data_IF_192060713325
#
_entry.id   IF_192060713325
#
_cell.length_a   1.000
_cell.length_b   1.000
_cell.length_c   1.000
_cell.angle_alpha   90.00
_cell.angle_beta   90.00
_cell.angle_gamma   90.00
#
_symmetry.space_group_name_H-M   'P 1'
#
loop_
_entity.id
_entity.type
_entity.pdbx_description
1 polymer ?
#
# COMPACT_ATOMS: atom_id res chain seq x y z
N UNK A 1 19.60 -61.10 -40.35
CA UNK A 1 19.28 -62.06 -39.27
C UNK A 1 20.47 -62.12 -38.48
N UNK A 2 20.15 -61.50 -37.13
CA UNK A 2 20.94 -62.01 -35.66
C UNK A 2 19.80 -61.68 -34.70
N UNK A 3 19.24 -62.51 -33.78
CA UNK A 3 18.59 -62.11 -32.91
C UNK A 3 20.13 -62.24 -31.86
N UNK A 4 20.05 -61.29 -30.28
CA UNK A 4 19.88 -62.17 -29.33
C UNK A 4 20.19 -61.38 -28.53
N UNK A 5 19.71 -60.96 -26.74
CA UNK A 5 19.52 -60.51 -25.95
C UNK A 5 19.99 -61.58 -24.80
N UNK A 6 20.94 -61.31 -24.02
CA UNK A 6 21.00 -62.07 -22.65
C UNK A 6 22.47 -61.36 -22.13
N UNK A 7 22.41 -61.42 -20.68
CA UNK A 7 23.01 -61.22 -19.11
C UNK A 7 22.92 -59.61 -18.87
N UNK A 8 22.20 -59.80 -17.82
CA UNK A 8 22.20 -59.97 -16.53
C UNK A 8 22.85 -58.98 -14.98
N UNK A 9 22.19 -58.41 -14.70
CA UNK A 9 22.97 -58.22 -12.93
C UNK A 9 24.06 -58.13 -12.52
N UNK A 10 25.17 -57.57 -11.50
CA UNK A 10 24.23 -56.30 -10.83
C UNK A 10 25.42 -55.26 -10.15
N UNK A 11 24.87 -54.06 -9.59
CA UNK A 11 25.71 -53.57 -8.15
C UNK A 11 26.65 -52.05 -8.63
N UNK A 12 26.30 -51.67 -7.96
CA UNK A 12 27.11 -50.39 -7.24
C UNK A 12 26.20 -48.91 -7.41
N UNK A 13 25.05 -48.47 -7.06
CA UNK A 13 24.79 -46.90 -6.99
C UNK A 13 25.24 -46.58 -6.00
N UNK A 14 26.52 -45.47 -5.41
CA UNK A 14 26.18 -44.46 -4.39
C UNK A 14 25.72 -42.99 -5.07
N UNK A 15 24.83 -42.44 -4.19
CA UNK A 15 24.69 -40.89 -4.12
C UNK A 15 24.96 -40.15 -5.53
N UNK A 16 23.70 -39.60 -5.70
CA UNK A 16 23.50 -38.22 -5.84
C UNK A 16 22.17 -37.79 -5.51
N UNK A 17 22.43 -36.31 -5.14
CA UNK A 17 21.45 -35.79 -4.28
C UNK A 17 20.23 -35.09 -5.06
N UNK A 18 18.92 -34.71 -3.94
CA UNK A 18 18.00 -33.39 -4.54
C UNK A 18 16.89 -33.76 -5.46
N UNK A 19 16.09 -34.11 -4.55
CA UNK A 19 14.68 -33.52 -4.73
C UNK A 19 13.86 -33.84 -3.48
N UNK A 20 13.53 -32.42 -2.75
CA UNK A 20 12.26 -32.44 -1.73
C UNK A 20 11.52 -30.85 -2.17
N UNK A 21 10.89 -31.43 -2.46
CA UNK A 21 9.71 -30.10 -2.53
C UNK A 21 9.90 -29.03 -1.20
N UNK A 22 10.50 -27.86 -1.22
CA UNK A 22 10.87 -26.87 0.24
C UNK A 22 9.13 -26.30 0.00
N UNK A 23 8.72 -26.41 1.24
CA UNK A 23 7.79 -25.63 2.20
C UNK A 23 6.32 -25.05 1.79
N UNK A 24 5.05 -26.00 2.28
CA UNK A 24 4.09 -24.89 3.20
C UNK A 24 4.74 -23.70 3.49
N UNK A 25 4.41 -23.00 3.53
CA UNK A 25 4.92 -21.82 4.77
C UNK A 25 2.80 -21.91 5.27
N UNK A 26 2.52 -22.22 5.66
CA UNK A 26 1.68 -22.04 6.87
C UNK A 26 1.97 -20.96 8.25
N UNK A 27 1.56 -20.17 7.91
CA UNK A 27 1.60 -19.04 9.13
C UNK A 27 0.80 -18.32 9.11
N UNK A 28 -0.26 -18.93 10.02
CA UNK A 28 -1.24 -18.22 10.93
C UNK A 28 -0.54 -18.16 11.85
N UNK A 29 -0.95 -16.14 12.14
CA UNK A 29 -0.32 -15.62 13.14
C UNK A 29 -1.82 -14.81 13.47
N UNK A 30 -2.43 -15.11 14.56
CA UNK A 30 -3.47 -14.52 15.59
C UNK A 30 -3.63 -13.05 15.40
N UNK A 31 -4.76 -12.39 14.74
CA UNK A 31 -5.51 -11.00 15.16
C UNK A 31 -6.07 -10.87 16.34
N UNK A 32 -5.22 -10.63 17.79
CA UNK A 32 -6.70 -10.26 18.48
C UNK A 32 -7.72 -8.89 18.10
N UNK A 33 -9.00 -9.78 18.32
CA UNK A 33 -9.49 -8.93 17.67
C UNK A 33 -10.05 -7.55 19.17
N UNK A 34 -9.56 -6.53 18.49
CA UNK A 34 -10.53 -5.09 19.23
C UNK A 34 -11.14 -4.32 18.14
N UNK A 35 -12.16 -4.01 19.10
CA UNK A 35 -13.45 -3.28 18.44
C UNK A 35 -12.62 -1.58 17.55
N UNK A 36 -12.56 -1.79 16.66
CA UNK A 36 -12.12 -1.02 15.02
C UNK A 36 -13.17 -0.33 14.43
N UNK A 37 -13.49 1.07 14.66
CA UNK A 37 -14.28 1.81 14.01
C UNK A 37 -14.28 1.45 12.39
N UNK A 38 -14.90 1.18 11.50
CA UNK A 38 -15.57 1.44 10.21
C UNK A 38 -15.09 2.52 9.63
N UNK A 39 -14.22 2.48 8.26
CA UNK A 39 -14.09 3.36 7.46
C UNK A 39 -13.74 5.09 7.95
N UNK A 40 -12.43 4.97 8.16
CA UNK A 40 -11.58 6.16 8.54
C UNK A 40 -9.92 5.78 8.36
N UNK A 41 -10.01 6.20 6.83
CA UNK A 41 -8.45 6.81 6.36
C UNK A 41 -8.38 7.55 7.59
N UNK A 42 -7.12 7.98 7.90
CA UNK A 42 -6.50 9.25 8.89
C UNK A 42 -6.32 10.23 8.00
N UNK A 43 -7.60 11.20 8.28
CA UNK A 43 -7.56 12.34 7.57
C UNK A 43 -6.94 13.29 8.87
N UNK A 44 -5.69 13.86 8.78
CA UNK A 44 -4.92 14.50 9.85
C UNK A 44 -5.47 15.03 10.28
N UNK A 45 -5.16 15.39 12.14
CA UNK A 45 -5.78 15.95 13.28
C UNK A 45 -7.11 16.57 13.11
N UNK A 46 -7.94 16.47 13.46
CA UNK A 46 -9.16 17.96 14.10
C UNK A 46 -8.64 18.82 13.97
N UNK A 47 -8.62 19.92 13.17
CA UNK A 47 -8.14 21.37 12.73
C UNK A 47 -8.83 22.08 14.05
N UNK A 48 -8.67 21.84 15.31
CA UNK A 48 -9.19 22.72 16.61
C UNK A 48 -10.81 22.24 16.77
N UNK A 49 -10.72 21.92 18.57
CA UNK A 49 -11.83 22.26 19.19
C UNK A 49 -11.97 24.05 19.02
N UNK A 50 -12.84 23.99 18.62
CA UNK A 50 -13.61 25.77 18.32
C UNK A 50 -13.36 26.70 19.25
N UNK A 51 -13.26 25.83 20.24
CA UNK A 51 -13.06 26.76 22.01
C UNK A 51 -11.82 27.24 22.52
N UNK A 52 -10.40 27.19 21.51
CA UNK A 52 -9.45 27.59 21.57
C UNK A 52 -8.26 28.16 20.53
N UNK A 53 -8.36 29.38 20.39
CA UNK A 53 -7.59 29.73 19.03
C UNK A 53 -6.37 30.00 19.29
N UNK A 54 -5.28 28.95 19.75
CA UNK A 54 -4.12 28.65 20.16
C UNK A 54 -3.71 28.19 18.62
N UNK A 55 -2.99 29.33 18.01
CA UNK A 55 -2.37 29.45 16.86
C UNK A 55 -1.83 27.67 16.33
N UNK A 56 -2.04 26.78 15.60
CA UNK A 56 -1.26 25.68 15.93
C UNK A 56 -1.06 25.60 13.93
N UNK A 57 0.14 25.69 13.38
CA UNK A 57 0.43 25.67 12.23
C UNK A 57 0.64 24.04 12.21
N UNK A 58 0.53 23.93 11.08
CA UNK A 58 -0.30 22.49 10.07
C UNK A 58 1.81 22.01 10.50
N UNK A 59 1.51 20.55 11.35
CA UNK A 59 2.77 20.37 11.61
C UNK A 59 3.87 20.36 10.18
N UNK A 60 5.15 20.99 10.87
CA UNK A 60 5.70 21.48 9.72
C UNK A 60 6.68 20.08 9.18
N UNK A 61 6.22 19.69 7.85
CA UNK A 61 6.49 19.06 7.07
C UNK A 61 8.52 18.88 7.19
N UNK A 62 9.10 17.32 7.05
CA UNK A 62 10.82 17.44 7.20
C UNK A 62 11.19 17.94 5.79
N UNK A 63 12.34 19.12 6.48
CA UNK A 63 13.40 19.13 5.38
C UNK A 63 12.97 18.24 4.24
N UNK A 64 13.65 16.59 4.14
CA UNK A 64 13.62 15.83 3.57
C UNK A 64 12.00 15.46 2.28
N UNK A 65 11.03 15.80 2.68
CA UNK A 65 9.57 15.37 2.83
C UNK A 65 9.53 16.47 1.38
N UNK A 66 9.83 17.58 2.06
CA UNK A 66 9.68 18.92 1.37
C UNK A 66 10.64 19.68 0.21
N UNK A 67 11.67 18.79 0.58
CA UNK A 67 13.06 18.44 -0.74
C UNK A 67 12.73 17.87 -1.95
N UNK A 68 11.24 16.80 -1.95
CA UNK A 68 11.20 15.56 -2.31
C UNK A 68 9.62 16.15 -2.70
N UNK A 69 9.36 16.63 -2.54
CA UNK A 69 7.58 16.87 -2.75
C UNK A 69 8.02 17.46 -4.41
N UNK A 70 7.09 16.74 -4.97
CA UNK A 70 7.05 16.81 -6.47
C UNK A 70 5.90 17.90 -6.83
N UNK A 71 4.43 17.32 -6.40
CA UNK A 71 3.24 17.98 -6.33
C UNK A 71 2.36 17.88 -4.89
N UNK A 72 2.36 19.25 -4.16
CA UNK A 72 1.29 19.39 -3.31
C UNK A 72 -0.46 18.73 -3.67
N UNK A 73 -0.94 18.15 -2.62
CA UNK A 73 -2.55 18.08 -2.86
C UNK A 73 -3.14 18.44 -1.32
N UNK A 74 -3.79 19.41 -1.53
CA UNK A 74 -4.21 20.03 -0.24
C UNK A 74 -5.52 19.99 -0.04
N UNK A 75 -6.17 19.33 0.52
CA UNK A 75 -7.56 18.70 1.36
C UNK A 75 -8.30 17.69 0.70
N UNK A 76 -7.89 16.94 -0.75
CA UNK A 76 -8.32 15.99 -1.03
C UNK A 76 -8.67 14.98 -0.25
N UNK A 77 -8.48 14.04 0.82
CA UNK A 77 -8.72 13.52 1.38
C UNK A 77 -9.63 14.00 2.83
N UNK A 78 -10.23 15.34 2.94
CA UNK A 78 -10.99 15.66 4.30
C UNK A 78 -11.93 14.31 4.34
N UNK A 79 -12.59 13.57 3.08
CA UNK A 79 -13.22 12.95 3.43
C UNK A 79 -13.54 10.96 3.67
N UNK A 80 -12.31 10.98 3.82
CA UNK A 80 -10.89 10.04 3.92
C UNK A 80 -11.89 8.85 3.05
N UNK A 81 -11.37 9.47 1.65
CA UNK A 81 -11.69 8.92 -0.15
C UNK A 81 -9.84 8.14 -0.51
N UNK A 82 -9.54 7.61 0.63
CA UNK A 82 -7.86 7.64 0.11
C UNK A 82 -7.70 6.44 -0.61
N UNK A 83 -8.64 5.78 -0.64
CA UNK A 83 -8.64 3.78 -1.55
C UNK A 83 -9.00 4.49 -3.23
N UNK A 84 -10.11 5.53 -3.13
CA UNK A 84 -10.11 6.25 -4.48
C UNK A 84 -9.41 7.05 -5.16
N UNK A 85 -8.91 7.59 -4.52
CA UNK A 85 -7.69 8.53 -5.02
C UNK A 85 -6.93 8.23 -4.57
N UNK A 86 -6.20 7.09 -4.63
CA UNK A 86 -4.87 6.20 -4.70
C UNK A 86 -5.31 5.43 -6.21
N UNK A 87 -6.94 5.12 -6.06
CA UNK A 87 -7.35 4.48 -7.68
C UNK A 87 -7.10 4.92 -8.89
N UNK A 88 -7.65 6.76 -8.42
CA UNK A 88 -7.39 7.85 -9.49
C UNK A 88 -5.98 8.25 -9.67
N UNK A 89 -5.45 8.25 -8.91
CA UNK A 89 -3.60 8.67 -8.84
C UNK A 89 -3.09 7.34 -10.11
N UNK A 90 -3.16 6.17 -9.43
CA UNK A 90 -2.52 5.31 -10.66
C UNK A 90 -3.24 5.28 -12.10
N UNK A 91 -3.88 5.03 -11.84
CA UNK A 91 -4.90 5.47 -13.26
C UNK A 91 -4.21 6.51 -14.65
N UNK A 92 -3.58 7.66 -13.66
CA UNK A 92 -3.09 8.68 -14.72
C UNK A 92 -1.74 8.91 -14.15
N UNK A 93 -0.80 7.65 -14.17
CA UNK A 93 0.51 7.82 -14.28
C UNK A 93 1.36 8.29 -15.10
N UNK A 94 0.80 8.26 -16.44
CA UNK A 94 1.33 8.97 -17.86
C UNK A 94 1.77 10.10 -17.91
N UNK A 95 0.72 11.23 -17.03
CA UNK A 95 0.51 12.41 -16.71
C UNK A 95 1.79 13.28 -15.53
N UNK A 96 1.44 14.65 -15.97
CA UNK A 96 2.63 15.41 -15.21
C UNK A 96 2.28 15.29 -13.67
N UNK A 97 3.55 15.19 -12.57
CA UNK A 97 2.79 15.44 -10.89
C UNK A 97 1.76 16.47 -11.14
N UNK A 98 1.85 17.64 -11.45
CA UNK A 98 0.83 18.80 -11.30
C UNK A 98 -0.43 18.48 -11.84
N UNK A 99 -0.31 17.90 -13.00
CA UNK A 99 -1.48 17.36 -13.66
C UNK A 99 -2.12 16.47 -13.17
N UNK A 100 -1.69 15.57 -12.50
CA UNK A 100 -2.29 14.54 -11.65
C UNK A 100 -3.16 14.87 -10.12
N UNK A 101 -2.50 15.95 -9.55
CA UNK A 101 -2.56 16.75 -8.49
C UNK A 101 -4.19 17.54 -8.65
N UNK A 102 -3.32 18.29 -9.90
CA UNK A 102 -4.95 18.84 -10.39
C UNK A 102 -6.24 18.21 -10.47
N UNK A 103 -5.86 17.08 -11.47
CA UNK A 103 -7.20 16.30 -11.13
C UNK A 103 -7.66 15.63 -10.32
N UNK A 104 -7.26 15.54 -8.95
CA UNK A 104 -7.71 14.83 -7.68
C UNK A 104 -7.76 16.38 -6.53
N UNK A 105 -7.92 17.30 -7.09
CA UNK A 105 -7.93 18.35 -5.92
C UNK A 105 -9.79 18.44 -5.99
N UNK A 106 -10.12 19.19 -4.87
CA UNK A 106 -11.61 19.11 -4.28
C UNK A 106 -12.41 19.24 -5.85
N UNK A 107 -13.69 18.75 -5.98
CA UNK A 107 -14.62 19.82 -6.99
C UNK A 107 -14.11 19.36 -8.26
N UNK A 108 -13.12 18.38 -8.86
CA UNK A 108 -12.69 18.48 -9.81
C UNK A 108 -13.25 16.70 -10.41
N UNK A 109 -13.13 16.49 -11.62
CA UNK A 109 -14.27 15.46 -12.17
C UNK A 109 -13.08 13.90 -11.43
N UNK A 110 -11.66 13.90 -11.37
CA UNK A 110 -10.99 12.64 -10.69
C UNK A 110 -11.28 12.31 -9.22
N UNK A 111 -11.63 13.97 -8.57
CA UNK A 111 -12.04 14.04 -7.34
C UNK A 111 -13.55 13.22 -6.79
N UNK A 112 -14.32 13.62 -8.17
CA UNK A 112 -15.63 13.16 -7.71
C UNK A 112 -15.69 11.26 -8.25
N UNK A 113 -14.79 11.06 -8.93
CA UNK A 113 -14.67 9.84 -9.35
C UNK A 113 -14.06 8.63 -8.34
N UNK A 114 -13.07 9.45 -7.51
CA UNK A 114 -12.44 8.78 -6.58
C UNK A 114 -13.61 8.76 -5.33
N UNK A 115 -14.23 9.43 -4.96
CA UNK A 115 -15.20 9.43 -4.22
C UNK A 115 -16.33 8.65 -4.15
N UNK A 116 -16.85 8.35 -5.92
CA UNK A 116 -17.54 7.17 -6.26
C UNK A 116 -16.66 5.48 -5.89
N UNK A 117 -15.21 5.60 -6.51
CA UNK A 117 -14.49 4.50 -5.79
C UNK A 117 -14.55 4.17 -4.26
N UNK A 118 -14.41 5.05 -3.12
CA UNK A 118 -14.09 5.04 -2.20
C UNK A 118 -15.49 4.64 -1.57
N UNK A 119 -16.91 4.87 -2.19
CA UNK A 119 -18.17 4.70 -1.79
C UNK A 119 -18.39 3.08 -2.02
N UNK A 120 -17.81 2.26 -3.34
CA UNK A 120 -17.93 1.15 -3.94
C UNK A 120 -16.89 0.40 -3.66
N UNK A 121 -15.86 0.85 -2.66
CA UNK A 121 -14.88 0.22 -1.57
C UNK A 121 -15.70 -0.33 -0.45
N UNK A 122 -16.32 0.85 0.33
CA UNK A 122 -16.85 0.72 1.59
C UNK A 122 -18.14 0.14 1.56
N UNK A 123 -18.86 -0.18 0.44
CA UNK A 123 -19.77 -0.78 0.33
C UNK A 123 -19.73 -2.16 0.46
N UNK A 124 -18.38 -2.59 -0.61
CA UNK A 124 -18.33 -4.07 -0.88
C UNK A 124 -17.44 -4.71 0.52
N UNK A 125 -16.71 -3.49 1.38
CA UNK A 125 -15.97 -4.11 2.84
C UNK A 125 -17.64 -4.51 3.36
N UNK A 126 -18.59 -4.07 3.83
CA UNK A 126 -19.64 -3.99 4.40
C UNK A 126 -20.28 -5.21 3.66
N UNK A 127 -20.43 -5.33 3.01
CA UNK A 127 -20.82 -6.99 2.14
C UNK A 127 -20.33 -7.83 2.40
N UNK A 128 -18.77 -8.30 2.33
CA UNK A 128 -18.23 -9.21 2.23
C UNK A 128 -17.74 -9.33 3.99
N UNK A 129 -17.73 -8.61 5.10
CA UNK A 129 -17.70 -8.84 6.53
C UNK A 129 -19.34 -9.24 6.70
N UNK A 130 -20.26 -9.45 6.02
CA UNK A 130 -21.64 -10.22 6.26
C UNK A 130 -21.55 -11.37 5.90
N UNK A 131 -20.45 -12.07 5.13
CA UNK A 131 -20.40 -12.97 4.91
C UNK A 131 -19.10 -13.82 5.52
N UNK A 132 -18.87 -13.28 7.04
CA UNK A 132 -17.81 -13.54 8.12
C UNK A 132 -16.65 -13.41 7.46
N UNK A 133 -16.16 -12.69 6.21
CA UNK A 133 -14.66 -12.50 5.83
C UNK A 133 -13.86 -11.98 6.71
N UNK A 134 -12.78 -11.88 7.44
CA UNK A 134 -12.21 -11.62 7.98
C UNK A 134 -11.91 -9.78 7.67
N UNK A 135 -11.64 -8.75 8.28
CA UNK A 135 -11.39 -7.34 7.91
C UNK A 135 -10.43 -6.84 6.89
N UNK A 136 -9.52 -7.27 7.05
CA UNK A 136 -8.55 -7.32 6.29
C UNK A 136 -7.81 -7.56 4.95
N UNK A 137 -8.92 -9.18 4.68
CA UNK A 137 -9.06 -9.78 3.26
C UNK A 137 -10.33 -9.03 2.94
N UNK A 138 -11.04 -8.43 3.55
CA UNK A 138 -12.53 -8.12 2.67
C UNK A 138 -11.69 -6.51 2.27
N UNK A 139 -10.98 -6.58 2.94
CA UNK A 139 -10.44 -4.62 2.57
C UNK A 139 -9.70 -4.96 1.27
N UNK A 140 -8.61 -5.68 1.45
CA UNK A 140 -8.00 -6.28 0.47
C UNK A 140 -8.83 -6.63 -1.02
N UNK A 141 -9.58 -7.51 -1.15
CA UNK A 141 -10.60 -7.59 -2.10
C UNK A 141 -11.38 -6.49 -2.61
N UNK A 142 -12.05 -5.85 -1.62
CA UNK A 142 -12.57 -4.80 -2.32
C UNK A 142 -11.91 -3.61 -2.65
N UNK A 143 -10.81 -3.59 -2.22
CA UNK A 143 -9.91 -2.25 -2.83
C UNK A 143 -9.10 -3.15 -4.39
N UNK A 144 -9.28 -4.28 -4.43
CA UNK A 144 -8.94 -5.25 -5.90
C UNK A 144 -10.08 -4.65 -6.88
N UNK A 145 -11.29 -4.76 -6.42
CA UNK A 145 -12.39 -4.60 -7.42
C UNK A 145 -12.59 -2.95 -7.67
N UNK A 146 -12.23 -2.29 -6.98
CA UNK A 146 -11.51 -0.89 -7.10
C UNK A 146 -10.96 -0.22 -8.08
N UNK A 147 -9.82 -1.01 -7.81
CA UNK A 147 -8.73 -1.01 -8.83
C UNK A 147 -9.17 -1.47 -9.94
N UNK A 148 -9.56 -2.54 -10.30
CA UNK A 148 -10.24 -2.95 -11.76
C UNK A 148 -11.55 -2.01 -12.40
N UNK A 149 -12.48 -1.50 -11.58
CA UNK A 149 -13.31 0.03 -11.50
C UNK A 149 -12.76 0.62 -12.40
N UNK A 150 -11.62 1.55 -12.16
CA UNK A 150 -10.72 2.66 -12.51
C UNK A 150 -9.62 2.00 -13.45
N UNK A 151 -10.06 0.76 -14.61
CA UNK A 151 -9.36 0.29 -15.39
C UNK A 151 -7.83 -0.16 -15.16
N UNK A 152 -7.30 -0.89 -13.71
CA UNK A 152 -6.48 -1.60 -13.34
C UNK A 152 -6.39 -2.91 -13.40
N UNK A 153 -5.31 -3.35 -13.53
CA UNK A 153 -4.62 -5.16 -13.22
C UNK A 153 -4.64 -5.01 -11.76
N UNK A 154 -5.08 -5.24 -10.69
CA UNK A 154 -4.69 -5.60 -9.17
C UNK A 154 -3.41 -7.21 -9.28
N UNK A 155 -2.83 -7.41 -8.96
CA UNK A 155 -2.71 -8.37 -8.10
C UNK A 155 -3.73 -9.15 -7.24
N UNK A 156 -4.77 -10.47 -7.60
CA UNK A 156 -5.21 -11.49 -6.33
C UNK A 156 -3.98 -11.69 -4.89
N UNK A 157 -2.76 -11.04 -5.32
CA UNK A 157 -2.09 -11.57 -3.90
C UNK A 157 -1.70 -10.03 -3.75
N UNK A 158 -1.35 -10.45 -2.27
CA UNK A 158 -0.39 -9.04 -1.62
C UNK A 158 0.34 -9.81 -0.08
N UNK A 159 1.58 -9.19 -0.15
CA UNK A 159 2.39 -9.00 1.19
C UNK A 159 2.43 -8.12 2.31
N UNK A 160 2.00 -8.62 3.37
CA UNK A 160 2.62 -7.48 4.46
C UNK A 160 3.62 -7.53 4.92
N UNK A 161 4.00 -6.38 4.83
CA UNK A 161 6.17 -6.07 6.26
C UNK A 161 5.42 -5.63 7.54
N UNK A 162 6.26 -5.69 8.08
CA UNK A 162 6.61 -5.77 9.46
C UNK A 162 7.41 -4.22 9.49
N UNK A 163 7.06 -3.08 9.69
CA UNK A 163 7.42 -1.67 9.82
C UNK A 163 8.57 -1.36 10.85
N UNK A 164 9.34 -1.04 11.06
CA UNK A 164 11.14 -1.05 11.64
C UNK A 164 11.61 -2.22 11.87
N UNK A 165 11.40 -3.91 11.23
CA UNK A 165 11.95 -4.62 11.32
C UNK A 165 12.94 -4.43 9.65
N UNK A 166 14.42 -4.99 10.02
CA UNK A 166 15.39 -4.33 8.80
C UNK A 166 14.89 -5.49 7.88
N UNK A 167 14.72 -6.54 7.86
CA UNK A 167 14.52 -7.79 6.64
C UNK A 167 12.98 -7.41 5.74
N UNK A 168 11.90 -7.39 6.73
CA UNK A 168 10.99 -7.02 6.01
C UNK A 168 10.64 -5.78 5.61
N UNK A 169 11.28 -4.38 5.80
CA UNK A 169 11.30 -3.49 4.83
C UNK A 169 12.45 -3.67 3.81
N UNK A 170 13.68 -4.56 3.84
CA UNK A 170 14.61 -5.02 2.73
C UNK A 170 13.89 -5.26 1.39
N UNK A 171 12.78 -6.29 2.36
CA UNK A 171 12.16 -6.84 1.04
C UNK A 171 10.95 -6.20 0.41
N UNK A 172 9.96 -5.20 1.10
CA UNK A 172 9.48 -4.33 0.56
C UNK A 172 9.77 -3.59 -0.60
N UNK A 173 10.97 -2.83 0.32
CA UNK A 173 11.93 -1.47 -0.71
C UNK A 173 12.29 -2.68 -1.99
N UNK A 174 13.05 -3.80 -1.97
CA UNK A 174 13.14 -4.04 -3.37
C UNK A 174 11.73 -4.90 -4.13
N UNK A 175 10.83 -4.63 -3.28
CA UNK A 175 9.73 -4.62 -4.91
C UNK A 175 9.36 -3.38 -5.08
N UNK A 176 9.40 -2.32 -4.15
CA UNK A 176 8.79 -1.16 -4.45
C UNK A 176 9.70 -0.46 -5.58
N UNK A 177 10.56 -0.54 -5.58
CA UNK A 177 11.62 0.48 -6.06
C UNK A 177 12.45 -0.67 -7.52
N UNK A 178 11.86 -1.60 -7.92
CA UNK A 178 11.86 -2.72 -8.93
C UNK A 178 10.91 -1.72 -9.81
N UNK A 179 12.13 -1.24 -11.19
CA UNK A 179 11.47 -0.68 -12.26
C UNK A 179 10.51 -1.20 -12.86
N UNK A 180 9.53 -0.08 -13.55
CA UNK A 180 8.25 -0.26 -13.99
C UNK A 180 7.10 -1.16 -12.87
N UNK A 181 7.20 -1.10 -12.02
CA UNK A 181 6.28 -1.86 -11.08
C UNK A 181 5.41 -0.70 -10.36
N UNK A 182 4.22 -0.33 -10.34
CA UNK A 182 3.41 0.53 -9.31
C UNK A 182 2.72 -0.58 -8.26
N UNK A 183 2.24 -0.22 -7.28
CA UNK A 183 2.03 -0.93 -5.93
C UNK A 183 0.79 0.08 -5.41
N UNK A 184 -0.14 -0.23 -4.91
CA UNK A 184 -1.50 0.39 -3.41
C UNK A 184 -0.50 -0.25 -2.46
N UNK A 185 -0.24 0.47 -1.58
CA UNK A 185 0.06 0.54 -0.21
C UNK A 185 -0.74 0.66 1.11
N UNK A 186 -1.08 -0.60 1.43
CA UNK A 186 -1.89 -0.01 3.21
C UNK A 186 -1.18 -0.23 4.23
N UNK A 187 -0.99 1.19 4.59
CA UNK A 187 -0.38 1.61 5.66
C UNK A 187 -1.22 1.10 7.10
N UNK A 188 -0.74 0.64 7.93
CA UNK A 188 -1.50 -0.15 9.37
C UNK A 188 -1.04 0.67 10.35
N UNK A 189 -1.63 1.52 10.62
CA UNK A 189 -1.13 2.49 12.32
C UNK A 189 -2.19 2.06 13.36
N UNK A 190 -1.18 1.94 14.65
CA UNK A 190 -1.79 1.63 15.40
C UNK A 190 -1.88 3.10 16.27
N UNK A 191 -2.99 3.43 17.39
CA UNK A 191 -3.30 4.30 18.30
C UNK A 191 -3.97 4.05 19.39
N UNK A 192 -3.41 4.11 19.95
CA UNK A 192 -4.50 3.77 21.69
C UNK A 192 -4.77 2.69 21.41
N UNK A 193 -4.16 1.45 21.36
CA UNK A 193 -5.20 -0.18 20.86
C UNK A 193 -5.64 -0.31 19.91
N UNK A 194 -6.20 0.59 19.07
CA UNK A 194 -6.73 0.92 17.86
C UNK A 194 -5.60 0.70 16.33
N UNK A 195 -6.60 0.37 15.48
CA UNK A 195 -5.96 0.33 14.57
C UNK A 195 -6.19 0.96 13.28
N UNK A 196 -6.11 1.91 12.49
CA UNK A 196 -6.14 2.61 11.40
C UNK A 196 -5.49 2.42 10.30
N UNK A 197 -6.03 2.56 9.38
CA UNK A 197 -5.54 2.41 7.61
C UNK A 197 -5.61 3.29 6.75
N UNK A 198 -4.44 3.52 6.31
CA UNK A 198 -4.07 4.64 5.15
C UNK A 198 -3.79 4.16 4.29
N UNK A 199 -4.47 4.27 2.67
CA UNK A 199 -3.96 3.93 1.42
C UNK A 199 -3.38 5.17 0.74
N UNK A 200 -2.16 4.57 0.39
CA UNK A 200 -1.06 5.07 -0.57
C UNK A 200 -0.95 4.30 -1.88
N UNK A 201 -0.02 5.03 -3.05
CA UNK A 201 0.35 4.09 -4.38
C UNK A 201 1.88 4.23 -4.20
N UNK A 202 2.54 3.87 -4.98
CA UNK A 202 4.05 4.03 -5.06
C UNK A 202 3.78 3.52 -6.84
N UNK A 203 5.31 4.15 -7.79
CA UNK A 203 5.17 3.97 -8.62
C UNK A 203 7.03 4.12 -9.26
N UNK A 204 7.78 2.49 -9.75
CA UNK A 204 9.17 2.94 -9.89
C UNK A 204 9.23 3.09 -11.45
N UNK A 205 10.09 4.17 -11.75
CA UNK A 205 11.05 4.26 -13.51
C UNK A 205 11.99 5.11 -12.99
N UNK A 206 12.71 4.48 -13.81
CA UNK A 206 14.52 5.27 -14.42
C UNK A 206 15.16 5.44 -13.03
N UNK A 207 15.11 4.58 -12.35
CA UNK A 207 15.44 4.01 -10.77
C UNK A 207 15.23 5.33 -9.71
N UNK A 208 13.89 6.08 -10.19
CA UNK A 208 13.57 6.87 -9.09
C UNK A 208 11.93 5.97 -8.61
N UNK A 209 11.53 6.37 -7.65
CA UNK A 209 10.43 6.17 -7.15
C UNK A 209 9.43 7.24 -6.74
N UNK A 210 8.40 7.35 -7.29
CA UNK A 210 7.57 8.39 -6.99
C UNK A 210 6.22 7.46 -5.60
N UNK A 211 5.92 8.48 -4.57
CA UNK A 211 5.18 7.56 -3.60
C UNK A 211 3.81 8.90 -3.96
N UNK A 212 2.73 8.23 -3.75
CA UNK A 212 1.67 9.48 -3.61
C UNK A 212 0.79 8.93 -2.55
N UNK A 213 0.51 10.06 -1.62
CA UNK A 213 -0.45 10.53 0.00
C UNK A 213 -1.22 10.73 -0.41
N UNK A 214 -2.53 10.25 -0.37
CA UNK A 214 -3.97 11.08 -0.20
C UNK A 214 -3.87 12.38 0.27
N UNK A 215 -3.36 12.32 1.45
CA UNK A 215 -2.93 13.49 2.98
C UNK A 215 -2.49 14.72 2.16
N UNK A 216 -1.34 14.73 1.30
CA UNK A 216 0.21 15.24 1.43
C UNK A 216 0.05 15.86 -0.33
N UNK A 217 0.11 14.76 -0.73
CA UNK A 217 0.53 15.07 -2.40
C UNK A 217 1.45 13.74 -2.94
N UNK A 218 2.63 14.14 -3.81
CA UNK A 218 3.24 13.16 -4.20
C UNK A 218 4.96 13.20 -4.34
N UNK A 219 5.21 13.02 -3.63
CA UNK A 219 7.16 12.79 -3.65
C UNK A 219 8.31 11.70 -4.72
N UNK A 220 8.99 12.15 -4.74
CA UNK A 220 9.92 11.69 -5.67
C UNK A 220 11.46 11.14 -5.16
N UNK A 221 11.81 10.02 -4.91
CA UNK A 221 13.01 9.83 -4.70
C UNK A 221 14.06 9.14 -5.26
N UNK A 222 15.23 9.14 -5.25
CA UNK A 222 16.25 7.75 -6.08
C UNK A 222 16.01 6.69 -5.15
N UNK A 223 15.93 5.06 -5.69
CA UNK A 223 15.55 4.35 -5.01
C UNK A 223 16.29 4.04 -3.63
N UNK A 224 17.51 3.92 -3.59
CA UNK A 224 18.40 4.42 -2.41
C UNK A 224 18.04 4.67 -1.06
N UNK A 225 16.95 5.96 -1.01
CA UNK A 225 16.38 6.75 -0.51
C UNK A 225 15.00 6.34 0.08
N UNK A 226 14.39 5.39 -0.14
CA UNK A 226 12.93 4.75 -0.39
C UNK A 226 13.10 4.46 1.47
N UNK A 227 13.63 4.18 1.66
CA UNK A 227 13.81 3.97 3.23
C UNK A 227 13.72 5.49 3.89
N UNK A 228 14.43 6.58 3.62
CA UNK A 228 14.15 7.48 4.53
C UNK A 228 13.27 8.21 4.17
N UNK A 229 12.77 8.04 3.09
CA UNK A 229 11.26 8.44 2.82
C UNK A 229 9.62 7.91 3.29
N UNK A 230 9.99 5.89 3.79
CA UNK A 230 9.16 5.99 4.64
C UNK A 230 9.42 6.35 6.51
N UNK A 231 10.46 6.82 6.41
CA UNK A 231 10.15 6.92 8.12
C UNK A 231 10.21 8.46 8.38
N UNK A 232 10.60 9.15 7.39
CA UNK A 232 10.14 10.77 7.36
C UNK A 232 8.65 10.90 6.80
N UNK A 233 7.22 9.61 6.40
CA UNK A 233 6.38 9.81 6.38
C UNK A 233 5.94 8.98 7.67
N UNK A 234 6.45 7.66 8.51
CA UNK A 234 5.80 7.25 9.54
C UNK A 234 5.98 8.30 10.25
N UNK A 235 6.56 9.53 10.46
CA UNK A 235 7.36 9.90 11.60
C UNK A 235 6.12 11.57 11.34
N UNK A 236 5.81 11.75 10.37
CA UNK A 236 5.03 12.75 9.68
C UNK A 236 3.36 12.50 10.45
N UNK A 237 3.00 10.90 10.54
CA UNK A 237 1.74 10.37 11.03
C UNK A 237 2.22 9.89 12.23
N UNK A 238 3.26 9.75 13.15
CA UNK A 238 3.52 9.69 14.56
C UNK A 238 3.40 11.20 14.73
N UNK A 239 3.60 12.27 14.18
CA UNK A 239 3.52 13.51 15.29
C UNK A 239 2.97 14.67 14.67
N UNK A 240 1.76 14.90 14.99
CA UNK A 240 1.60 15.03 16.58
C UNK A 240 0.37 13.71 16.62
N UNK A 241 0.18 13.33 15.57
CA UNK A 241 -0.94 12.73 16.03
C UNK A 241 -0.60 11.00 16.79
N UNK A 242 -0.21 10.71 17.03
CA UNK A 242 -0.06 9.55 17.79
C UNK A 242 0.38 8.04 16.71
N UNK A 243 0.01 8.54 15.60
CA UNK A 243 -0.01 7.05 15.01
C UNK A 243 1.21 6.44 14.69
N UNK A 244 1.31 5.29 15.24
CA UNK A 244 2.56 4.18 14.92
C UNK A 244 1.98 3.77 13.87
N UNK A 245 3.20 3.55 12.26
CA UNK A 245 3.06 2.37 11.51
C UNK A 245 3.57 1.00 11.97
N UNK A 246 2.50 0.38 12.08
CA UNK A 246 2.74 -1.19 12.36
C UNK A 246 3.23 -2.26 11.06
N UNK A 247 2.49 -2.07 10.02
CA UNK A 247 3.06 -2.84 8.76
C UNK A 247 2.27 -1.88 7.41
N UNK A 248 3.27 -2.56 6.64
CA UNK A 248 2.62 -2.44 5.13
C UNK A 248 1.92 -3.31 4.30
N UNK A 249 1.17 -3.62 3.56
CA UNK A 249 0.37 -4.32 2.89
C UNK A 249 0.32 -4.05 1.65
N UNK A 250 1.42 -4.70 0.83
CA UNK A 250 1.37 -4.31 -0.64
C UNK A 250 -0.10 -4.82 -1.40
N UNK A 251 0.18 -4.51 -2.78
CA UNK A 251 -0.59 -5.04 -3.86
C UNK A 251 0.02 -4.44 -5.20
N UNK A 252 0.32 -4.97 -6.03
CA UNK A 252 1.05 -4.72 -7.59
C UNK A 252 -0.22 -4.57 -8.25
N UNK A 253 0.06 -3.05 -8.91
CA UNK A 253 -1.11 -2.61 -9.80
C UNK A 253 -0.53 -2.59 -11.68
N UNK A 254 -0.53 -2.99 -12.46
CA UNK A 254 -0.41 -3.02 -13.76
C UNK A 254 -1.64 -1.62 -14.55
N UNK A 255 -0.96 -1.16 -15.40
CA UNK A 255 -1.91 -0.31 -16.24
C UNK A 255 -1.97 -1.46 -17.77
N UNK A 256 -3.20 -1.17 -18.35
CA UNK A 256 -3.18 -2.09 -19.58
C UNK A 256 -2.13 -1.29 -20.47
#
# INVERSE_FOLDING_TARGET
MLNRISHSSVLAGQTDELSKPANDDRFDKALAALPERMGCCTSKADAADPANPSTSSPPRMSIFLSQHMTAELQGANRTNICVGLTAAWLGNLPNSPRSRMTALLPGSDGHRSAAVYQRNYESLVRFLRGEEIERSEAGFRARATVLRDAGLLPSETGNTYTFGDAASFSELAGKITADGRAYSLSLCFERGGRRERHLVATSASDGMVTLFDPNYGEFAVPQEQISDLFENLANRYRNPNGLELLSITTQRVRTD
#
